data_IF_979896926950
#
_entry.id   IF_979896926950
#
_cell.length_a   1.000
_cell.length_b   1.000
_cell.length_c   1.000
_cell.angle_alpha   90.00
_cell.angle_beta   90.00
_cell.angle_gamma   90.00
#
_symmetry.space_group_name_H-M   'P 1'
#
loop_
_entity.id
_entity.type
_entity.pdbx_description
1 polymer ?
#
# COMPACT_ATOMS: atom_id res chain seq x y z
N UNK A 1 -9.92 -6.81 -0.54
CA UNK A 1 -11.17 -6.47 -1.96
C UNK A 1 -10.13 -6.10 -2.57
N UNK A 2 -9.69 -6.08 -3.89
CA UNK A 2 -8.95 -5.48 -5.03
C UNK A 2 -9.69 -4.28 -5.17
N UNK A 3 -9.67 -3.67 -5.54
CA UNK A 3 -9.64 -2.11 -6.30
C UNK A 3 -9.21 -1.77 -7.82
N UNK A 4 -10.27 -2.16 -8.80
CA UNK A 4 -10.49 -1.45 -9.98
C UNK A 4 -11.15 -0.60 -10.30
N UNK A 5 -11.14 0.32 -11.61
CA UNK A 5 -12.31 0.85 -12.41
C UNK A 5 -13.62 0.22 -12.02
N UNK A 6 -14.06 -1.11 -11.96
CA UNK A 6 -15.07 -1.56 -12.19
C UNK A 6 -15.83 -1.20 -10.67
N UNK A 7 -15.14 -1.32 -9.96
CA UNK A 7 -15.56 -0.86 -8.18
C UNK A 7 -15.05 -0.18 -7.09
N UNK A 8 -14.43 0.94 -8.24
CA UNK A 8 -13.68 2.32 -7.55
C UNK A 8 -14.57 3.20 -6.48
N UNK A 9 -16.26 2.83 -6.61
CA UNK A 9 -17.05 3.82 -5.65
C UNK A 9 -16.85 2.79 -4.46
N UNK A 10 -16.36 1.81 -3.65
CA UNK A 10 -16.30 1.72 -2.56
C UNK A 10 -15.13 2.52 -2.10
N UNK A 11 -14.96 3.44 -2.42
CA UNK A 11 -13.98 4.81 -1.88
C UNK A 11 -14.67 5.44 -1.82
N UNK A 12 -15.83 5.81 -1.57
CA UNK A 12 -16.85 7.31 -1.77
C UNK A 12 -17.38 6.64 -0.16
N UNK A 13 -16.95 5.29 0.67
CA UNK A 13 -17.14 5.40 1.59
C UNK A 13 -16.22 4.50 2.99
N UNK A 14 -15.00 5.75 3.20
CA UNK A 14 -14.21 5.40 4.02
C UNK A 14 -13.98 5.97 5.04
N UNK A 15 -13.48 4.74 6.16
CA UNK A 15 -13.48 5.53 7.81
C UNK A 15 -12.13 6.86 7.45
N UNK A 16 -11.66 7.71 7.89
CA UNK A 16 -11.08 8.63 7.87
C UNK A 16 -9.48 8.55 8.46
N UNK A 17 -9.62 7.26 9.04
CA UNK A 17 -8.04 7.19 9.68
C UNK A 17 -7.68 6.11 8.78
N UNK A 18 -7.92 6.27 7.46
CA UNK A 18 -7.57 5.02 6.63
C UNK A 18 -6.68 5.46 5.10
N UNK A 19 -6.52 6.75 5.07
CA UNK A 19 -5.48 7.75 4.37
C UNK A 19 -5.17 8.68 4.94
N UNK A 20 -4.18 9.13 4.67
CA UNK A 20 -3.08 10.44 4.92
C UNK A 20 -4.39 11.67 4.58
N UNK A 21 -4.38 11.75 3.83
CA UNK A 21 -5.54 12.44 2.95
C UNK A 21 -6.73 12.56 2.42
N UNK A 22 -7.69 13.65 1.47
CA UNK A 22 -8.71 13.05 1.09
C UNK A 22 -8.76 12.40 0.05
N UNK A 23 -8.72 11.33 -0.15
CA UNK A 23 -9.24 10.67 -2.02
C UNK A 23 -9.81 11.76 -3.00
N UNK A 24 -8.48 11.66 -3.85
CA UNK A 24 -9.10 12.30 -4.94
C UNK A 24 -9.67 11.47 -5.78
N UNK A 25 -10.25 11.64 -6.40
CA UNK A 25 -11.13 10.32 -7.25
C UNK A 25 -10.15 10.34 -8.66
N UNK A 26 -10.02 11.23 -9.34
CA UNK A 26 -9.36 11.61 -10.62
C UNK A 26 -7.84 10.70 -10.44
N UNK A 27 -7.14 10.92 -9.51
CA UNK A 27 -6.15 10.61 -8.96
C UNK A 27 -6.15 8.76 -8.42
N UNK A 28 -7.24 8.84 -7.65
CA UNK A 28 -7.85 6.85 -7.25
C UNK A 28 -7.93 6.50 -8.80
N UNK A 29 -8.91 6.74 -9.54
CA UNK A 29 -9.38 6.69 -10.63
C UNK A 29 -7.82 6.03 -11.80
N UNK A 30 -6.87 7.37 -11.74
CA UNK A 30 -5.91 6.60 -12.67
C UNK A 30 -4.48 5.45 -11.90
N UNK A 31 -4.51 5.70 -10.91
CA UNK A 31 -4.32 4.82 -9.61
C UNK A 31 -4.53 2.88 -10.10
N UNK A 32 -5.89 3.15 -10.00
CA UNK A 32 -5.90 1.81 -10.25
C UNK A 32 -6.02 0.94 -11.50
N UNK A 33 -5.85 1.92 -12.62
CA UNK A 33 -6.17 1.37 -14.04
C UNK A 33 -4.43 1.51 -14.18
N UNK A 34 -3.46 1.78 -13.62
CA UNK A 34 -2.23 1.74 -13.95
C UNK A 34 -2.01 0.11 -13.66
N UNK A 35 -1.11 -0.61 -14.99
CA UNK A 35 -1.44 -1.87 -14.71
C UNK A 35 -0.13 -2.42 -13.67
N UNK A 36 0.52 -2.16 -13.04
CA UNK A 36 1.50 -2.13 -12.11
C UNK A 36 1.23 -2.09 -10.75
N UNK A 37 0.15 -0.88 -10.72
CA UNK A 37 -0.50 -0.54 -9.30
C UNK A 37 -1.66 -1.56 -8.67
N UNK A 38 -1.44 -1.78 -7.60
CA UNK A 38 -2.49 -2.73 -6.54
C UNK A 38 -2.69 -1.82 -5.52
N UNK A 39 -3.96 -1.58 -5.68
CA UNK A 39 -5.13 -1.13 -4.35
C UNK A 39 -5.86 -2.66 -3.53
N UNK A 40 -5.46 -2.86 -2.53
CA UNK A 40 -6.27 -3.69 -1.77
C UNK A 40 -7.08 -3.14 -0.50
N UNK A 41 -8.34 -2.92 -0.30
CA UNK A 41 -9.20 -2.05 1.08
C UNK A 41 -9.52 -3.73 1.51
N UNK A 42 -9.74 -3.22 2.93
CA UNK A 42 -10.01 -3.68 3.95
C UNK A 42 -11.88 -3.41 3.98
N UNK A 43 -13.24 -4.21 3.74
CA UNK A 43 -14.58 -3.44 4.35
C UNK A 43 -14.62 -4.10 5.16
N UNK A 44 -15.44 -3.01 6.10
CA UNK A 44 -16.34 -3.69 7.42
C UNK A 44 -17.86 -2.93 7.01
N UNK A 45 -19.15 -3.46 7.27
CA UNK A 45 -19.83 -2.97 7.41
C UNK A 45 -20.63 -1.56 5.94
N UNK A 46 -19.94 -2.53 4.45
CA UNK A 46 -19.66 -1.31 3.30
C UNK A 46 -18.76 -0.37 3.69
N UNK A 47 -18.17 -0.26 4.70
CA UNK A 47 -17.07 1.07 4.72
C UNK A 47 -15.65 0.09 4.91
N UNK A 48 -14.63 1.37 4.22
CA UNK A 48 -13.46 0.94 4.04
C UNK A 48 -12.83 1.43 5.12
N UNK A 49 -12.03 0.66 5.67
CA UNK A 49 -11.85 0.42 6.93
C UNK A 49 -10.20 -0.20 7.21
N UNK A 50 -9.80 -0.27 6.24
CA UNK A 50 -7.83 -0.20 5.54
C UNK A 50 -7.61 -0.41 4.43
N UNK A 51 -6.47 -0.42 4.01
CA UNK A 51 -5.68 -0.24 2.71
C UNK A 51 -4.38 -0.41 2.53
N UNK A 52 -4.04 -1.09 1.50
CA UNK A 52 -2.32 -1.15 1.18
C UNK A 52 -2.44 -0.89 -0.22
N UNK A 53 -1.75 0.15 -0.45
CA UNK A 53 -1.15 0.20 -1.99
C UNK A 53 0.54 -0.07 -2.62
N UNK A 54 0.06 -0.93 -3.28
CA UNK A 54 1.30 -1.46 -3.37
C UNK A 54 1.58 -1.47 -5.50
N UNK A 55 3.10 -1.11 -5.75
CA UNK A 55 3.57 -1.14 -7.17
C UNK A 55 4.50 -2.10 -7.55
N UNK A 56 4.22 -3.23 -8.52
CA UNK A 56 5.39 -3.69 -9.85
C UNK A 56 6.25 -3.36 -9.80
N UNK A 57 7.45 -3.14 -9.57
CA UNK A 57 8.56 -2.41 -9.51
C UNK A 57 9.52 -3.35 -11.03
N UNK A 58 9.41 -3.32 -12.06
CA UNK A 58 10.12 -4.24 -13.49
C UNK A 58 11.77 -3.59 -13.39
N UNK A 59 12.52 -4.31 -13.52
CA UNK A 59 13.92 -3.70 -13.68
C UNK A 59 14.63 -4.54 -15.00
N UNK A 60 15.88 -3.92 -15.94
CA UNK A 60 16.17 -4.80 -17.10
C UNK A 60 17.09 -5.59 -16.82
N UNK A 61 18.15 -5.61 -15.20
CA UNK A 61 18.77 -6.26 -14.58
C UNK A 61 18.78 -6.85 -13.53
N UNK A 62 17.65 -6.80 -12.83
CA UNK A 62 17.81 -7.37 -11.65
C UNK A 62 16.15 -8.10 -11.10
N UNK A 63 15.80 -9.13 -10.18
CA UNK A 63 14.49 -9.42 -9.79
C UNK A 63 12.99 -7.94 -10.10
N UNK A 64 12.16 -8.81 -10.49
CA UNK A 64 11.07 -8.00 -10.90
C UNK A 64 10.69 -7.82 -8.67
N UNK A 65 10.32 -6.90 -8.36
CA UNK A 65 10.04 -6.12 -6.96
C UNK A 65 8.62 -5.95 -6.54
N UNK A 66 8.10 -5.93 -5.58
CA UNK A 66 6.97 -5.35 -5.10
C UNK A 66 7.48 -4.39 -4.26
N UNK A 67 7.14 -2.93 -4.18
CA UNK A 67 6.50 -2.18 -3.42
C UNK A 67 5.89 -1.79 -2.83
N UNK A 68 5.60 -1.72 -1.61
CA UNK A 68 4.66 -1.79 -0.84
C UNK A 68 4.88 -0.16 -0.29
N UNK A 69 3.93 0.56 -1.15
CA UNK A 69 3.97 2.46 -1.06
C UNK A 69 3.26 2.63 0.32
N UNK A 70 2.17 2.25 0.67
CA UNK A 70 0.74 2.33 1.57
C UNK A 70 0.32 1.34 2.30
N UNK A 71 0.14 1.74 3.43
CA UNK A 71 -0.83 1.01 4.61
C UNK A 71 -1.43 1.22 5.53
N UNK A 72 -2.44 1.56 5.66
CA UNK A 72 -3.14 2.03 6.13
C UNK A 72 -4.43 1.20 6.97
N UNK A 73 -4.86 1.15 8.42
CA UNK A 73 -6.19 0.45 9.14
C UNK A 73 -6.29 1.42 10.11
N UNK A 74 -7.73 1.56 9.99
CA UNK A 74 -8.60 2.66 10.79
C UNK A 74 -8.12 2.18 12.76
N UNK A 75 -8.52 2.77 13.25
CA UNK A 75 -7.84 3.29 14.47
C UNK A 75 -8.74 2.28 15.17
N UNK A 76 -9.64 2.50 15.39
CA UNK A 76 -10.68 1.29 15.74
C UNK A 76 -10.72 -0.07 15.80
N UNK A 77 -9.98 -0.18 14.63
CA UNK A 77 -10.37 -1.76 14.04
C UNK A 77 -8.57 -2.35 13.39
N UNK A 78 -7.73 -1.73 14.67
CA UNK A 78 -6.00 -2.22 14.73
C UNK A 78 -6.12 -3.26 15.59
N UNK A 79 -5.24 -4.11 15.32
CA UNK A 79 -4.88 -5.01 16.16
C UNK A 79 -5.98 -6.60 16.13
N UNK A 80 -6.76 -6.60 14.65
CA UNK A 80 -7.34 -7.84 14.30
C UNK A 80 -6.72 -8.53 13.54
N UNK A 81 -5.50 -8.17 12.87
CA UNK A 81 -5.06 -9.07 11.68
C UNK A 81 -5.03 -8.40 10.08
N UNK A 82 -5.71 -7.37 10.15
CA UNK A 82 -6.20 -7.18 8.80
C UNK A 82 -5.01 -6.21 8.18
N UNK A 83 -3.81 -5.53 8.49
CA UNK A 83 -3.02 -5.19 7.81
C UNK A 83 -2.06 -6.40 7.78
N UNK A 84 -2.01 -8.19 8.15
CA UNK A 84 -0.98 -8.72 7.99
C UNK A 84 -1.99 -9.27 7.15
N UNK A 85 -3.13 -9.25 7.23
CA UNK A 85 -4.22 -9.87 5.53
C UNK A 85 -4.12 -9.28 4.29
N UNK A 86 -4.06 -7.90 4.51
CA UNK A 86 -3.82 -7.06 3.30
C UNK A 86 -2.19 -7.07 2.85
N UNK A 87 -1.30 -6.97 3.43
CA UNK A 87 -0.12 -7.41 3.70
C UNK A 87 0.11 -9.07 2.29
N UNK A 88 -0.57 -10.07 2.55
CA UNK A 88 -0.60 -11.16 1.92
C UNK A 88 -1.01 -11.01 0.62
N UNK A 89 -2.63 -10.44 0.89
CA UNK A 89 -3.35 -10.12 -0.97
C UNK A 89 -2.53 -9.14 -1.37
N UNK A 90 -1.76 -8.41 -1.51
CA UNK A 90 -0.96 -7.37 -2.21
C UNK A 90 -0.13 -8.27 -2.55
N UNK A 91 0.93 -8.97 -1.75
CA UNK A 91 2.06 -10.11 -1.92
C UNK A 91 1.65 -11.19 -2.86
N UNK A 92 0.21 -11.63 -2.61
CA UNK A 92 -0.63 -12.81 -3.79
C UNK A 92 -0.50 -12.58 -4.85
N UNK A 93 -1.11 -11.33 -5.13
CA UNK A 93 -1.07 -10.40 -6.65
C UNK A 93 0.17 -10.15 -7.37
N UNK A 94 1.33 -9.50 -6.62
CA UNK A 94 2.34 -8.96 -6.87
C UNK A 94 3.49 -10.38 -7.19
N UNK A 95 3.30 -11.54 -6.30
CA UNK A 95 3.96 -13.08 -6.73
C UNK A 95 2.78 -13.33 -8.63
N UNK A 96 1.78 -13.01 -8.66
CA UNK A 96 1.40 -13.47 -9.89
C UNK A 96 1.51 -12.96 -11.11
N UNK A 97 1.99 -11.20 -10.58
CA UNK A 97 2.42 -10.18 -11.70
C UNK A 97 3.52 -10.47 -12.12
N UNK A 98 4.35 -11.64 -11.42
CA UNK A 98 6.04 -11.91 -11.78
C UNK A 98 7.25 -10.92 -10.38
N UNK A 99 6.57 -10.83 -9.64
CA UNK A 99 7.45 -10.05 -8.34
C UNK A 99 8.13 -11.50 -7.45
N UNK A 100 9.14 -11.05 -7.08
CA UNK A 100 10.19 -12.02 -6.56
C UNK A 100 10.06 -11.26 -5.36
N UNK A 101 10.43 -10.07 -5.16
CA UNK A 101 11.05 -9.53 -4.01
C UNK A 101 9.92 -8.85 -3.13
N UNK A 102 10.14 -8.44 -2.11
CA UNK A 102 9.24 -7.22 -1.72
C UNK A 102 9.90 -6.50 -0.71
N UNK A 103 9.71 -5.05 -0.78
CA UNK A 103 10.33 -4.01 -0.13
C UNK A 103 9.15 -2.98 0.60
N UNK A 104 9.88 -2.65 1.49
CA UNK A 104 8.84 -1.06 2.06
C UNK A 104 9.78 -0.40 2.84
N UNK A 105 9.60 1.00 3.01
CA UNK A 105 10.09 1.95 3.61
C UNK A 105 9.48 2.10 5.13
N UNK A 106 10.21 2.14 5.90
CA UNK A 106 9.46 2.80 7.06
C UNK A 106 10.33 3.35 7.91
N UNK A 107 9.69 4.74 8.73
CA UNK A 107 10.52 5.53 9.51
C UNK A 107 10.91 4.71 10.70
N UNK A 108 12.28 5.34 11.26
CA UNK A 108 12.99 4.19 12.08
C UNK A 108 12.02 4.45 13.52
N UNK A 109 11.39 4.82 13.87
CA UNK A 109 10.72 5.20 15.16
C UNK A 109 9.27 4.31 14.91
N UNK A 110 8.81 4.33 13.85
CA UNK A 110 7.49 3.40 13.92
C UNK A 110 7.76 1.85 14.22
N UNK A 111 8.20 1.73 15.86
CA UNK A 111 8.25 0.45 16.03
C UNK A 111 7.29 -0.74 16.03
N UNK A 112 5.77 -0.08 15.64
CA UNK A 112 4.81 -0.73 15.20
C UNK A 112 4.66 -1.55 13.68
N UNK A 113 4.53 -0.68 13.00
CA UNK A 113 5.19 -1.15 11.65
C UNK A 113 6.75 -2.08 11.22
N UNK A 114 7.20 -1.67 11.74
CA UNK A 114 8.71 -2.59 11.90
C UNK A 114 8.12 -3.95 12.13
N UNK A 115 7.50 -4.25 13.86
CA UNK A 115 7.21 -5.53 14.17
C UNK A 115 5.94 -6.18 13.39
N UNK A 116 5.27 -5.72 12.48
CA UNK A 116 4.24 -5.87 11.74
C UNK A 116 4.88 -7.28 10.42
N UNK A 117 6.05 -5.55 9.63
CA UNK A 117 6.84 -6.63 8.41
C UNK A 117 7.35 -7.42 9.78
N UNK A 118 8.37 -7.82 9.99
CA UNK A 118 9.30 -8.97 10.80
C UNK A 118 8.00 -9.92 10.96
N UNK A 119 7.03 -9.99 11.31
CA UNK A 119 5.91 -10.95 11.59
C UNK A 119 5.79 -11.67 10.49
N UNK A 120 5.67 -10.91 9.00
CA UNK A 120 5.82 -11.55 7.98
C UNK A 120 6.95 -12.26 7.39
N UNK A 121 7.84 -12.44 8.62
CA UNK A 121 9.51 -12.88 7.35
C UNK A 121 10.27 -11.49 6.74
N UNK A 122 9.29 -10.13 6.99
CA UNK A 122 10.57 -9.39 6.17
C UNK A 122 11.53 -9.04 7.27
N UNK A 123 13.15 -9.00 6.51
CA UNK A 123 13.68 -8.62 7.13
C UNK A 123 14.40 -6.92 6.57
N UNK A 124 15.19 -6.31 8.00
CA UNK A 124 15.58 -5.07 8.04
C UNK A 124 16.50 -4.86 7.42
N UNK A 125 17.25 -4.03 6.26
CA UNK A 125 18.01 -3.22 5.91
C UNK A 125 18.58 -2.22 6.02
N UNK A 126 19.62 -1.58 6.26
CA UNK A 126 19.45 0.03 7.03
C UNK A 126 19.59 0.83 5.47
N UNK A 127 19.23 1.92 4.71
CA UNK A 127 19.66 2.77 3.99
C UNK A 127 18.90 3.76 4.94
N UNK A 128 19.54 4.94 3.85
CA UNK A 128 18.97 6.44 3.82
C UNK A 128 18.57 7.10 3.19
N UNK A 129 17.61 7.64 3.65
CA UNK A 129 16.40 8.32 2.17
C UNK A 129 16.92 9.32 2.10
N UNK A 130 16.67 9.90 0.93
CA UNK A 130 16.94 11.24 0.21
C UNK A 130 15.62 11.59 -0.77
N UNK A 131 14.97 12.59 -0.18
CA UNK A 131 13.71 13.02 -0.62
C UNK A 131 13.75 14.57 -1.64
N UNK A 132 12.93 15.02 -2.27
CA UNK A 132 12.99 16.01 -3.13
C UNK A 132 11.73 16.41 -4.17
N UNK A 133 11.78 17.28 -4.29
CA UNK A 133 10.47 17.57 -5.43
C UNK A 133 11.00 17.64 -6.71
N UNK A 134 10.24 16.94 -7.90
CA UNK A 134 10.36 17.11 -9.75
C UNK A 134 10.24 18.96 -9.38
N UNK A 135 9.21 19.60 -9.77
CA UNK A 135 9.51 20.60 -9.46
C UNK A 135 9.61 21.43 -8.29
N UNK A 136 9.48 22.92 -8.35
CA UNK A 136 10.46 23.96 -7.72
C UNK A 136 8.95 24.12 -7.00
N UNK A 137 8.60 24.15 -5.68
CA UNK A 137 7.50 24.71 -4.83
C UNK A 137 7.50 25.76 -5.60
N UNK A 138 5.85 25.86 -5.71
CA UNK A 138 5.37 27.52 -5.61
C UNK A 138 5.55 28.18 -4.65
N UNK A 139 5.87 29.36 -4.74
CA UNK A 139 6.27 30.65 -3.50
C UNK A 139 5.22 30.99 -2.89
#
# INVERSE_FOLDING_TARGET
MRVTSDCLGILDVVDPDCFDHQIDRAAAAACVASPDSILVVAVADGCVVGQCLATVQRHPDKPCELYVGDLGVAARYRRRGIATELLRAVMKIGRASGAQEVWVAVEPDNVGASALYRSIGLKRDAADIFDGSLYPRPR
#
